data_IF_868540348070
#
_entry.id   IF_868540348070
#
_cell.length_a   1.000
_cell.length_b   1.000
_cell.length_c   1.000
_cell.angle_alpha   90.00
_cell.angle_beta   90.00
_cell.angle_gamma   90.00
#
_symmetry.space_group_name_H-M   'P 1'
#
loop_
_entity.id
_entity.type
_entity.pdbx_description
1 polymer ?
#
# COMPACT_ATOMS: atom_id res chain seq x y z
N UNK A 1 22.58 13.65 -4.35
CA UNK A 1 22.12 13.35 -3.47
C UNK A 1 22.69 12.98 -2.02
N UNK A 2 23.98 12.94 -1.59
CA UNK A 2 24.66 12.57 -0.55
C UNK A 2 25.17 14.10 -0.01
N UNK A 3 24.80 15.26 -0.74
CA UNK A 3 25.39 16.66 0.51
C UNK A 3 23.35 16.80 0.95
N UNK A 4 22.71 16.00 0.35
CA UNK A 4 21.03 16.47 0.92
C UNK A 4 20.78 16.23 2.55
N UNK A 5 21.44 14.41 2.84
CA UNK A 5 21.30 13.73 3.74
C UNK A 5 21.98 14.24 5.28
N UNK A 6 22.91 14.68 4.80
CA UNK A 6 24.12 15.87 6.24
C UNK A 6 22.78 17.08 6.33
N UNK A 7 22.21 17.48 5.74
CA UNK A 7 21.30 18.96 5.75
C UNK A 7 19.72 18.53 6.63
N UNK A 8 19.30 17.21 6.33
CA UNK A 8 18.51 16.54 7.21
C UNK A 8 18.58 17.15 8.70
N UNK A 9 18.83 16.79 9.15
CA UNK A 9 18.96 16.90 10.77
C UNK A 9 19.22 18.39 11.51
N UNK A 10 19.61 19.39 10.40
CA UNK A 10 20.05 20.78 10.27
C UNK A 10 18.62 21.34 10.78
N UNK A 11 17.32 21.28 10.39
CA UNK A 11 16.37 21.80 9.80
C UNK A 11 15.47 21.36 11.54
N UNK A 12 15.29 21.81 12.40
CA UNK A 12 14.27 21.40 13.35
C UNK A 12 13.21 20.41 13.31
N UNK A 13 12.03 21.24 12.37
CA UNK A 13 10.64 20.77 12.08
C UNK A 13 10.79 19.53 11.51
N UNK A 14 12.09 19.35 10.10
CA UNK A 14 12.12 18.01 9.79
C UNK A 14 12.52 16.92 10.63
N UNK A 15 13.66 17.43 11.33
CA UNK A 15 13.72 16.44 12.66
C UNK A 15 12.76 15.99 13.45
N UNK A 16 12.01 16.84 14.12
CA UNK A 16 10.81 16.59 14.64
C UNK A 16 9.47 15.81 13.98
N UNK A 17 9.16 16.06 12.74
CA UNK A 17 8.72 14.98 11.95
C UNK A 17 9.08 13.81 11.91
N UNK A 18 10.67 13.52 11.26
CA UNK A 18 10.87 12.20 11.50
C UNK A 18 11.01 11.37 12.61
N UNK A 19 11.31 11.77 14.20
CA UNK A 19 10.93 11.62 15.38
C UNK A 19 9.87 11.04 15.50
N UNK A 20 8.72 12.21 15.61
CA UNK A 20 7.24 11.61 15.90
C UNK A 20 7.04 10.51 14.66
N UNK A 21 7.47 10.40 13.50
CA UNK A 21 6.93 8.91 12.43
C UNK A 21 7.79 7.64 13.04
N UNK A 22 9.11 7.73 13.83
CA UNK A 22 9.83 6.43 14.03
C UNK A 22 9.17 6.40 15.78
N UNK A 23 8.72 7.14 16.30
CA UNK A 23 7.95 7.20 17.83
C UNK A 23 6.44 6.04 17.19
N UNK A 24 5.79 6.67 16.31
CA UNK A 24 4.23 6.15 16.17
C UNK A 24 4.46 4.45 15.66
N UNK A 25 5.60 4.62 14.79
CA UNK A 25 6.21 3.27 14.10
C UNK A 25 6.80 2.47 15.32
N UNK A 26 7.55 2.24 16.08
CA UNK A 26 7.61 1.74 17.77
C UNK A 26 6.41 1.54 18.26
N UNK A 27 5.60 2.43 18.42
CA UNK A 27 4.18 2.24 19.34
C UNK A 27 3.35 1.13 18.81
N UNK A 28 3.23 1.12 17.49
CA UNK A 28 2.67 0.12 16.67
C UNK A 28 3.32 -0.83 16.81
N UNK A 29 4.91 -0.94 16.56
CA UNK A 29 5.87 -2.34 16.52
C UNK A 29 5.25 -2.65 18.17
N UNK A 30 4.85 -2.32 19.14
CA UNK A 30 5.18 -2.95 20.84
C UNK A 30 3.82 -3.83 20.59
N UNK A 31 2.46 -2.67 20.20
CA UNK A 31 1.30 -3.20 20.22
C UNK A 31 1.01 -4.76 19.30
N UNK A 32 2.14 -4.87 18.57
CA UNK A 32 1.97 -6.35 17.54
C UNK A 32 2.74 -7.45 18.43
N UNK A 33 3.11 -7.16 19.57
CA UNK A 33 3.76 -8.36 20.67
C UNK A 33 2.71 -8.35 21.30
N UNK A 34 1.94 -7.47 21.90
CA UNK A 34 0.31 -7.61 22.49
C UNK A 34 -0.70 -8.93 22.44
N UNK A 35 -0.58 -9.98 22.97
CA UNK A 35 -1.53 -11.21 22.56
C UNK A 35 -2.75 -10.79 23.06
N UNK A 36 -4.21 -10.93 22.08
CA UNK A 36 -5.35 -10.81 22.18
C UNK A 36 -5.62 -12.13 23.73
N UNK A 37 -6.30 -11.94 24.82
CA UNK A 37 -6.53 -12.59 25.43
C UNK A 37 -7.35 -13.72 25.66
N UNK A 38 -7.31 -14.64 26.27
CA UNK A 38 -7.66 -16.13 26.07
C UNK A 38 -7.10 -17.44 25.03
N UNK A 39 -6.13 -16.63 24.30
CA UNK A 39 -5.61 -17.65 23.38
C UNK A 39 -4.46 -18.46 23.97
N UNK A 40 -4.15 -19.33 23.65
CA UNK A 40 -2.75 -20.44 23.45
C UNK A 40 -1.96 -19.81 22.69
N UNK A 41 -0.94 -19.45 23.27
CA UNK A 41 -0.01 -18.41 22.13
C UNK A 41 1.08 -19.54 21.27
N UNK A 42 1.41 -20.59 22.15
CA UNK A 42 2.28 -21.67 21.77
C UNK A 42 1.96 -23.04 20.74
N UNK A 43 0.55 -23.52 20.89
CA UNK A 43 -0.11 -23.70 20.06
C UNK A 43 -1.14 -22.45 18.63
N UNK A 44 -0.87 -22.01 18.75
CA UNK A 44 -1.05 -21.03 17.86
C UNK A 44 -0.10 -20.98 16.83
N UNK A 45 1.02 -20.69 17.44
CA UNK A 45 2.34 -20.81 16.83
C UNK A 45 3.07 -21.91 15.97
N UNK A 46 2.70 -22.86 16.64
CA UNK A 46 3.06 -24.10 16.39
C UNK A 46 2.37 -24.49 15.03
N UNK A 47 0.54 -24.21 15.07
CA UNK A 47 -0.44 -24.26 14.16
C UNK A 47 0.48 -23.57 12.62
N UNK A 48 0.66 -22.15 12.72
CA UNK A 48 0.87 -21.19 12.19
C UNK A 48 2.55 -21.71 11.34
N UNK A 49 3.32 -22.26 12.28
CA UNK A 49 4.85 -22.70 11.39
C UNK A 49 4.33 -23.69 10.81
N UNK A 50 3.44 -24.36 10.60
CA UNK A 50 2.98 -25.61 9.97
C UNK A 50 2.09 -24.86 8.55
N UNK A 51 1.55 -23.87 8.69
CA UNK A 51 0.87 -23.15 7.64
C UNK A 51 1.22 -21.96 6.98
N UNK A 52 2.37 -21.57 7.30
CA UNK A 52 3.20 -20.77 6.62
C UNK A 52 3.71 -20.21 4.86
N UNK A 53 2.86 -21.93 4.10
CA UNK A 53 3.28 -21.38 3.15
C UNK A 53 1.92 -21.36 2.49
N UNK A 54 0.68 -20.88 3.38
CA UNK A 54 -0.76 -20.58 2.73
C UNK A 54 -1.25 -19.49 2.64
N UNK A 55 -1.91 -18.86 2.34
CA UNK A 55 -3.09 -17.73 2.84
C UNK A 55 -2.29 -17.26 3.93
N UNK A 56 -2.97 -18.16 5.00
CA UNK A 56 -2.56 -17.52 6.58
C UNK A 56 -0.88 -16.34 6.62
N UNK A 57 0.08 -17.35 5.62
CA UNK A 57 1.66 -16.19 5.92
C UNK A 57 1.28 -15.13 5.00
N UNK A 58 0.21 -15.01 3.81
CA UNK A 58 0.45 -13.81 3.02
C UNK A 58 -0.72 -13.03 4.32
N UNK A 59 -1.94 -13.36 4.33
CA UNK A 59 -1.87 -12.25 5.68
C UNK A 59 -1.24 -11.22 7.10
N UNK A 60 -0.66 -12.96 7.31
CA UNK A 60 0.61 -12.19 8.47
C UNK A 60 1.75 -11.57 8.27
N UNK A 61 2.08 -11.48 6.50
CA UNK A 61 3.07 -10.79 6.31
C UNK A 61 2.29 -8.85 6.15
N UNK A 62 1.20 -8.85 5.79
CA UNK A 62 0.44 -7.48 5.51
C UNK A 62 0.53 -7.43 7.34
N UNK A 63 -0.20 -7.94 8.36
CA UNK A 63 0.20 -7.67 9.73
C UNK A 63 1.11 -7.89 10.25
N UNK A 64 2.42 -7.74 9.83
CA UNK A 64 3.68 -7.86 10.34
C UNK A 64 4.08 -8.94 11.30
N UNK A 65 3.67 -10.08 11.65
CA UNK A 65 3.63 -11.40 12.43
C UNK A 65 2.32 -11.02 13.31
N UNK A 66 1.57 -9.78 13.42
CA UNK A 66 0.65 -9.57 14.57
C UNK A 66 -0.62 -10.63 14.58
N UNK A 67 -0.79 -11.55 13.19
CA UNK A 67 -1.67 -12.73 12.93
C UNK A 67 -1.09 -13.80 13.76
N UNK A 68 -0.05 -14.16 13.73
CA UNK A 68 0.84 -15.26 13.70
C UNK A 68 0.82 -15.88 15.35
N UNK A 69 0.67 -14.36 15.77
CA UNK A 69 0.78 -14.02 17.08
C UNK A 69 -0.89 -14.06 18.41
N UNK A 70 -2.03 -13.68 17.11
CA UNK A 70 -2.91 -12.96 17.35
C UNK A 70 -3.33 -12.22 18.27
N UNK A 71 -2.04 -10.81 18.20
CA UNK A 71 -1.88 -9.78 18.89
C UNK A 71 -3.16 -9.03 18.87
N UNK A 72 -3.25 -8.12 19.21
CA UNK A 72 -4.50 -6.26 19.49
C UNK A 72 -4.65 -6.12 17.74
N UNK A 73 -3.77 -6.25 17.29
CA UNK A 73 -3.19 -5.81 15.96
C UNK A 73 -3.46 -6.91 14.79
N UNK A 74 -3.89 -8.20 15.28
CA UNK A 74 -3.93 -8.91 14.53
C UNK A 74 -4.46 -8.46 13.40
N UNK A 75 -5.69 -8.21 13.10
CA UNK A 75 -6.73 -7.76 11.72
C UNK A 75 -5.69 -6.66 11.03
N UNK A 76 -4.71 -5.88 11.52
CA UNK A 76 -3.44 -5.13 10.70
C UNK A 76 -4.61 -3.77 10.57
N UNK A 77 -4.02 -3.43 9.11
CA UNK A 77 -4.69 -2.41 8.30
C UNK A 77 -5.37 -2.96 7.46
N UNK A 78 -5.77 -4.15 7.01
CA UNK A 78 -6.54 -4.42 5.71
C UNK A 78 -8.27 -4.25 6.18
N UNK A 79 -8.72 -4.04 7.39
CA UNK A 79 -10.29 -3.88 7.35
C UNK A 79 -10.28 -2.20 6.66
N UNK A 80 -9.26 -1.63 7.22
CA UNK A 80 -9.73 -0.34 6.56
C UNK A 80 -9.14 0.35 5.14
N UNK A 81 -8.21 -0.82 4.90
CA UNK A 81 -8.00 -0.35 2.90
C UNK A 81 -9.23 -1.25 2.48
N UNK A 82 -9.82 -2.35 2.66
CA UNK A 82 -11.05 -2.78 2.39
C UNK A 82 -12.29 -1.61 2.37
N UNK A 83 -12.32 -1.03 3.33
CA UNK A 83 -13.11 -0.02 3.61
C UNK A 83 -12.99 1.43 2.77
N UNK A 84 -11.67 1.51 2.46
CA UNK A 84 -11.21 3.03 1.44
C UNK A 84 -11.67 2.36 0.11
N UNK A 85 -11.52 0.66 -0.39
CA UNK A 85 -11.90 0.51 -1.42
C UNK A 85 -13.10 0.49 -1.73
N UNK A 86 -14.25 0.10 -1.07
CA UNK A 86 -15.23 -0.04 -1.06
C UNK A 86 -15.85 1.59 -1.04
N UNK A 87 -14.96 2.76 -0.47
CA UNK A 87 -15.95 3.82 -0.19
C UNK A 87 -15.57 4.42 -1.92
N UNK A 88 -14.14 4.27 -2.16
CA UNK A 88 -13.93 4.91 -3.71
C UNK A 88 -14.42 4.45 -4.79
N UNK A 89 -15.04 3.24 -4.55
CA UNK A 89 -16.01 2.33 -5.66
C UNK A 89 -17.06 2.77 -5.73
N UNK A 90 -17.77 3.03 -4.43
CA UNK A 90 -19.06 3.78 -4.04
C UNK A 90 -18.83 5.34 -4.61
N UNK A 91 -17.88 6.04 -4.33
CA UNK A 91 -17.78 7.57 -5.11
C UNK A 91 -18.24 8.01 -6.53
N UNK A 92 -17.76 6.47 -7.40
CA UNK A 92 -17.85 6.32 -8.57
C UNK A 92 -19.43 6.45 -8.83
N UNK A 93 -20.22 5.46 -8.41
CA UNK A 93 -21.70 5.17 -8.25
C UNK A 93 -22.12 5.96 -8.06
N UNK A 94 -22.17 6.60 -6.49
CA UNK A 94 -23.33 7.36 -5.94
C UNK A 94 -23.01 8.46 -6.26
N UNK A 95 -24.38 9.39 -6.52
CA UNK A 95 -24.08 10.75 -6.96
C UNK A 95 -23.54 11.69 -5.90
N UNK A 96 -23.95 11.46 -4.41
CA UNK A 96 -23.85 12.32 -3.20
C UNK A 96 -22.83 12.11 -2.92
N UNK A 97 -21.58 10.64 -3.15
CA UNK A 97 -20.36 10.77 -2.82
C UNK A 97 -19.31 11.33 -3.52
N UNK A 98 -19.84 11.05 -4.64
CA UNK A 98 -19.21 12.32 -6.08
C UNK A 98 -19.39 13.55 -6.04
N UNK A 99 -20.19 14.68 -5.41
CA UNK A 99 -20.62 15.62 -4.67
C UNK A 99 -19.23 15.96 -4.14
N UNK A 100 -19.57 15.14 -2.94
CA UNK A 100 -18.73 15.19 -1.81
C UNK A 100 -17.21 15.16 -1.79
N UNK A 101 -16.82 14.59 -2.96
CA UNK A 101 -15.37 14.41 -3.80
C UNK A 101 -14.98 15.90 -4.03
N UNK A 102 -16.47 16.47 -4.78
CA UNK A 102 -15.70 17.74 -5.65
C UNK A 102 -15.87 19.30 -4.93
N UNK A 103 -16.42 18.76 -3.72
CA UNK A 103 -16.50 19.88 -2.83
C UNK A 103 -14.87 20.05 -1.72
N UNK A 104 -13.70 19.60 -2.37
CA UNK A 104 -12.55 19.79 -1.74
C UNK A 104 -12.59 19.36 -0.47
N UNK A 105 -12.03 20.41 0.39
CA UNK A 105 -11.32 19.43 1.96
C UNK A 105 -12.37 19.13 2.54
N UNK A 106 -13.29 19.90 2.68
CA UNK A 106 -14.17 19.25 3.55
C UNK A 106 -15.27 18.39 3.26
N UNK A 107 -15.69 17.99 2.14
CA UNK A 107 -16.15 16.54 1.12
C UNK A 107 -14.97 15.70 1.38
N UNK A 108 -13.72 15.61 1.53
CA UNK A 108 -12.95 14.58 1.94
C UNK A 108 -12.61 13.88 3.41
N UNK A 109 -12.82 15.08 3.93
CA UNK A 109 -13.20 15.00 5.49
C UNK A 109 -14.28 13.97 5.84
N UNK A 110 -15.20 14.49 5.04
CA UNK A 110 -16.96 13.58 5.46
C UNK A 110 -16.00 11.98 4.69
N UNK A 111 -15.69 11.97 3.71
CA UNK A 111 -15.45 10.26 2.77
C UNK A 111 -14.36 9.73 4.22
N UNK A 112 -13.56 10.30 4.51
CA UNK A 112 -12.40 9.79 5.15
C UNK A 112 -13.09 9.24 6.46
N UNK A 113 -14.63 10.30 7.05
CA UNK A 113 -15.30 9.86 8.55
C UNK A 113 -15.88 8.27 8.19
N UNK A 114 -16.57 8.69 6.78
CA UNK A 114 -17.10 7.05 6.45
C UNK A 114 -16.62 6.10 6.27
N UNK A 115 -15.17 6.06 5.84
CA UNK A 115 -13.53 4.93 5.83
C UNK A 115 -14.05 4.70 7.19
N UNK A 116 -13.78 5.49 8.46
CA UNK A 116 -13.87 5.17 9.60
C UNK A 116 -14.79 4.40 9.77
N UNK A 117 -15.83 4.84 9.84
CA UNK A 117 -17.23 4.06 10.29
C UNK A 117 -17.47 2.67 9.71
N UNK A 118 -16.97 2.79 8.42
CA UNK A 118 -17.01 1.04 7.48
C UNK A 118 -15.81 0.32 7.98
N UNK A 119 -14.78 1.18 8.36
CA UNK A 119 -13.59 0.10 8.72
C UNK A 119 -13.53 -0.72 9.94
N UNK A 120 -14.64 0.44 11.11
CA UNK A 120 -15.27 -0.53 12.28
C UNK A 120 -16.43 -1.61 12.43
N UNK A 121 -16.90 -1.46 11.22
CA UNK A 121 -17.78 -2.36 11.20
C UNK A 121 -17.34 -3.69 10.36
N UNK A 122 -16.42 -3.20 9.47
CA UNK A 122 -16.07 -4.52 8.94
C UNK A 122 -15.06 -5.48 9.65
N UNK A 123 -14.11 -4.48 10.51
CA UNK A 123 -13.40 -5.41 11.53
C UNK A 123 -13.88 -5.80 12.47
N UNK A 124 -15.33 -5.61 13.07
CA UNK A 124 -16.60 -6.36 13.83
C UNK A 124 -16.39 -7.67 13.05
N UNK A 125 -17.05 -7.38 11.99
CA UNK A 125 -17.31 -8.57 10.76
C UNK A 125 -16.05 -9.98 10.98
N UNK A 126 -14.92 -9.57 10.11
CA UNK A 126 -13.69 -10.25 10.36
C UNK A 126 -13.64 -10.87 11.66
N UNK A 127 -13.41 -9.94 12.78
CA UNK A 127 -13.02 -10.42 14.15
C UNK A 127 -13.82 -11.46 14.98
N UNK A 128 -15.22 -11.45 14.61
CA UNK A 128 -15.97 -11.94 14.87
C UNK A 128 -15.64 -13.47 13.98
N UNK A 129 -15.64 -13.55 12.60
CA UNK A 129 -15.09 -14.87 12.06
C UNK A 129 -14.42 -15.13 12.27
N UNK A 130 -13.03 -14.31 12.72
CA UNK A 130 -11.98 -15.33 12.96
C UNK A 130 -11.96 -16.13 14.40
N UNK A 131 -13.01 -15.04 15.48
CA UNK A 131 -13.17 -15.76 16.63
C UNK A 131 -13.26 -17.54 16.84
N UNK A 132 -14.59 -17.60 15.56
CA UNK A 132 -15.11 -18.49 15.57
C UNK A 132 -14.20 -19.66 15.00
N UNK A 133 -13.49 -18.93 13.98
CA UNK A 133 -12.53 -20.24 13.11
C UNK A 133 -11.41 -21.10 14.25
N UNK A 134 -11.01 -19.70 15.63
CA UNK A 134 -10.00 -20.31 15.85
C UNK A 134 -10.70 -21.31 16.96
N UNK A 135 -11.79 -21.03 17.31
CA UNK A 135 -12.63 -22.23 18.23
C UNK A 135 -12.52 -23.65 17.37
N UNK A 136 -12.73 -23.43 16.42
CA UNK A 136 -13.05 -25.13 15.96
C UNK A 136 -11.42 -25.39 15.69
N UNK A 137 -10.09 -24.11 15.90
CA UNK A 137 -8.98 -24.92 15.15
C UNK A 137 -7.94 -25.49 16.62
N UNK A 138 -7.43 -26.18 15.79
CA UNK A 138 -6.72 -27.25 16.95
C UNK A 138 -5.04 -26.88 16.47
N UNK A 139 -4.06 -26.67 17.86
CA UNK A 139 -2.83 -27.05 17.59
C UNK A 139 -2.28 -28.57 16.78
N UNK A 140 -1.21 -28.46 16.47
CA UNK A 140 -0.30 -29.84 16.00
C UNK A 140 -0.28 -31.06 16.75
N UNK A 141 -0.02 -30.72 18.04
CA UNK A 141 -0.68 -31.98 19.14
C UNK A 141 -1.91 -31.91 19.74
N UNK A 142 -2.75 -30.61 19.68
CA UNK A 142 -4.46 -31.45 19.28
C UNK A 142 -4.70 -30.83 20.38
N UNK A 143 -3.97 -29.67 20.68
CA UNK A 143 -4.27 -28.72 21.72
C UNK A 143 -5.01 -27.89 21.43
N UNK A 144 -6.15 -27.16 22.35
CA UNK A 144 -7.25 -26.43 21.73
C UNK A 144 -6.62 -24.72 22.05
N UNK A 145 -6.16 -24.37 20.68
CA UNK A 145 -5.98 -22.66 20.63
C UNK A 145 -7.07 -21.98 21.50
N UNK A 146 -8.07 -22.09 21.57
CA UNK A 146 -8.59 -21.34 22.68
C UNK A 146 -9.47 -21.84 23.98
N UNK A 147 -8.75 -21.01 25.32
CA UNK A 147 -8.46 -21.70 26.35
C UNK A 147 -9.93 -21.90 26.82
N UNK A 148 -11.02 -20.44 26.91
CA UNK A 148 -12.38 -21.27 27.01
C UNK A 148 -13.15 -20.86 25.79
N UNK A 149 -13.77 -21.59 24.82
CA UNK A 149 -14.44 -21.33 23.62
C UNK A 149 -15.89 -20.88 24.56
N UNK A 150 -16.94 -19.81 23.48
CA UNK A 150 -17.64 -19.31 23.93
C UNK A 150 -17.97 -18.37 23.37
N UNK A 151 -19.22 -17.53 24.09
CA UNK A 151 -19.91 -16.20 23.89
C UNK A 151 -19.26 -15.16 24.14
N UNK A 152 -18.39 -15.71 25.64
CA UNK A 152 -17.17 -14.21 26.40
C UNK A 152 -15.96 -14.32 25.35
N UNK A 153 -15.25 -15.52 25.35
CA UNK A 153 -14.13 -15.42 24.01
C UNK A 153 -14.39 -14.29 22.88
N UNK A 154 -16.05 -14.93 21.90
CA UNK A 154 -15.60 -14.17 20.76
C UNK A 154 -16.07 -12.51 21.33
N UNK A 155 -16.82 -12.41 21.93
CA UNK A 155 -17.14 -10.87 22.42
C UNK A 155 -15.79 -10.34 22.65
N UNK A 156 -14.97 -10.85 23.43
CA UNK A 156 -14.36 -10.15 23.68
C UNK A 156 -12.82 -9.95 23.17
N UNK A 157 -12.96 -10.82 21.75
CA UNK A 157 -12.02 -10.66 20.82
C UNK A 157 -12.36 -9.63 19.55
N UNK A 158 -13.76 -9.67 19.38
CA UNK A 158 -13.99 -9.10 18.30
C UNK A 158 -13.70 -7.44 19.11
N UNK A 159 -14.46 -7.07 20.12
CA UNK A 159 -14.12 -6.10 21.12
C UNK A 159 -12.34 -5.72 20.88
N UNK A 160 -11.89 -6.28 21.18
CA UNK A 160 -9.81 -6.31 21.00
C UNK A 160 -9.43 -5.96 19.95
N UNK A 161 -9.90 -6.52 18.88
CA UNK A 161 -9.21 -7.16 17.35
C UNK A 161 -10.09 -5.38 16.74
N UNK A 162 -11.32 -4.91 16.85
CA UNK A 162 -11.65 -3.67 16.75
C UNK A 162 -11.03 -2.72 16.87
N UNK A 163 -10.80 -2.44 18.75
CA UNK A 163 -10.29 -1.58 19.25
C UNK A 163 -8.48 -1.58 18.49
N UNK A 164 -8.19 -2.42 18.33
CA UNK A 164 -6.55 -2.61 17.87
C UNK A 164 -6.82 -1.84 16.57
N UNK A 165 -7.57 -2.40 15.39
CA UNK A 165 -8.06 -2.02 14.26
C UNK A 165 -7.86 -0.42 14.26
N UNK A 166 -8.75 0.10 15.41
CA UNK A 166 -9.29 1.59 15.27
C UNK A 166 -7.80 2.54 15.55
N UNK A 167 -7.30 1.88 16.76
CA UNK A 167 -6.08 2.20 16.95
C UNK A 167 -4.78 2.30 15.87
N UNK A 168 -4.76 1.42 15.26
CA UNK A 168 -3.85 1.35 14.28
C UNK A 168 -4.06 2.10 13.26
N UNK A 169 -5.32 2.32 13.16
CA UNK A 169 -5.94 3.42 12.20
C UNK A 169 -5.73 5.10 12.18
N UNK A 170 -5.64 5.23 13.54
CA UNK A 170 -5.55 6.88 14.30
C UNK A 170 -4.02 6.88 14.20
N UNK A 171 -2.93 5.92 14.49
CA UNK A 171 -1.80 5.97 14.45
C UNK A 171 -1.65 5.84 13.20
N UNK A 172 -2.14 5.40 11.71
CA UNK A 172 -1.79 6.25 10.61
C UNK A 172 -2.13 7.34 9.74
N UNK A 173 -3.18 8.15 10.65
CA UNK A 173 -3.78 9.09 10.59
C UNK A 173 -2.55 9.98 11.29
N UNK A 174 -2.34 10.02 12.43
CA UNK A 174 -1.58 10.76 13.37
C UNK A 174 -0.31 11.22 12.42
N UNK A 175 0.83 9.80 11.92
CA UNK A 175 2.29 9.78 10.98
C UNK A 175 1.68 10.59 9.78
N UNK A 176 0.53 10.66 9.30
CA UNK A 176 0.51 11.62 7.87
C UNK A 176 0.01 12.81 8.23
N UNK A 177 -0.43 13.54 9.51
CA UNK A 177 -0.58 14.41 9.56
C UNK A 177 0.30 15.17 10.45
N UNK A 178 1.25 14.36 11.14
CA UNK A 178 2.43 14.87 12.22
C UNK A 178 3.67 14.27 11.97
N UNK A 179 3.89 13.64 10.70
CA UNK A 179 4.45 12.57 10.64
C UNK A 179 5.02 13.11 8.71
N UNK A 180 6.25 12.21 8.67
CA UNK A 180 6.47 12.11 6.99
C UNK A 180 6.02 11.25 6.51
N UNK A 181 5.51 11.34 4.80
CA UNK A 181 5.14 10.09 4.54
C UNK A 181 3.16 9.90 5.12
N UNK A 182 2.76 8.95 4.03
CA UNK A 182 1.55 8.32 4.19
C UNK A 182 1.89 7.24 5.41
N UNK A 183 0.95 7.74 6.46
CA UNK A 183 1.10 6.93 7.73
C UNK A 183 0.78 5.13 7.48
N UNK A 184 -0.31 5.24 6.52
CA UNK A 184 -0.87 3.86 6.43
C UNK A 184 0.13 2.70 5.58
N UNK A 185 0.80 3.75 4.79
CA UNK A 185 1.91 2.93 3.74
C UNK A 185 2.91 2.64 4.76
N UNK A 186 3.24 3.61 5.48
CA UNK A 186 4.28 3.51 6.26
C UNK A 186 4.14 2.43 7.58
N UNK A 187 2.88 2.23 7.98
CA UNK A 187 2.83 0.84 8.68
C UNK A 187 2.56 -0.29 8.65
N UNK A 188 2.37 -0.04 7.08
CA UNK A 188 2.29 -1.38 5.84
C UNK A 188 3.80 -2.01 5.70
N UNK A 189 4.54 -0.93 5.58
CA UNK A 189 6.24 -0.48 5.41
C UNK A 189 7.29 -1.47 6.04
N UNK A 190 6.42 -1.26 7.75
CA UNK A 190 7.47 -1.61 8.58
C UNK A 190 6.75 -2.73 9.58
N UNK A 191 5.83 -3.12 9.07
CA UNK A 191 4.97 -4.57 8.97
C UNK A 191 6.19 -5.79 8.05
N UNK A 192 6.18 -5.32 6.77
CA UNK A 192 6.79 -6.01 5.94
C UNK A 192 8.42 -5.84 6.31
N UNK A 193 9.19 -4.88 6.96
CA UNK A 193 10.83 -4.94 7.20
C UNK A 193 10.86 -5.30 8.10
N UNK A 194 9.90 -5.64 9.05
CA UNK A 194 10.18 -6.35 10.40
C UNK A 194 10.19 -7.88 10.26
N UNK A 195 9.94 -8.19 9.13
CA UNK A 195 9.93 -9.94 8.99
C UNK A 195 11.58 -10.01 8.04
N UNK A 196 11.89 -9.20 7.62
CA UNK A 196 13.26 -9.25 6.81
C UNK A 196 14.29 -9.92 7.36
N UNK A 197 14.38 -9.86 8.65
CA UNK A 197 15.59 -10.61 9.31
C UNK A 197 15.27 -11.67 9.57
N UNK A 198 14.10 -12.38 9.74
CA UNK A 198 13.76 -13.96 9.89
C UNK A 198 13.25 -14.21 8.55
N UNK A 199 12.88 -13.91 8.02
CA UNK A 199 13.13 -14.68 6.09
C UNK A 199 14.59 -14.59 5.69
N UNK A 200 15.72 -13.67 6.00
CA UNK A 200 17.51 -14.20 5.74
C UNK A 200 17.72 -15.63 6.75
N UNK A 201 17.42 -15.35 7.86
CA UNK A 201 17.60 -16.15 9.28
C UNK A 201 17.13 -17.64 8.28
N UNK A 202 15.99 -17.86 8.19
CA UNK A 202 15.21 -18.91 7.06
C UNK A 202 16.27 -19.49 6.13
N UNK A 203 16.36 -18.78 5.45
CA UNK A 203 17.19 -18.61 4.09
C UNK A 203 18.23 -19.20 4.52
N UNK A 204 19.09 -18.67 5.54
CA UNK A 204 20.36 -19.44 6.28
C UNK A 204 20.56 -20.37 6.70
N UNK A 205 19.45 -20.92 7.24
CA UNK A 205 19.12 -22.16 8.27
C UNK A 205 19.52 -23.46 6.79
N UNK A 206 18.56 -23.01 5.55
CA UNK A 206 18.33 -23.96 4.52
C UNK A 206 19.48 -24.28 4.13
N UNK A 207 20.46 -23.44 4.16
CA UNK A 207 21.96 -22.96 3.38
C UNK A 207 22.62 -23.87 4.06
N UNK A 208 22.40 -23.93 5.26
CA UNK A 208 23.23 -24.70 6.28
C UNK A 208 23.07 -26.08 6.28
N UNK A 209 21.41 -26.50 5.64
CA UNK A 209 20.66 -28.14 6.22
C UNK A 209 21.24 -28.45 4.53
N UNK A 210 21.98 -28.15 3.85
CA UNK A 210 22.16 -28.19 2.47
C UNK A 210 21.25 -28.36 1.47
N UNK A 211 19.95 -27.44 1.86
CA UNK A 211 18.52 -28.37 0.58
C UNK A 211 18.48 -26.60 -0.46
N UNK A 212 19.54 -25.85 0.11
CA UNK A 212 19.86 -25.10 -1.31
C UNK A 212 21.43 -24.99 -1.45
N UNK A 213 21.81 -24.36 -2.49
CA UNK A 213 22.79 -24.82 -3.14
C UNK A 213 23.68 -23.07 -2.95
N UNK A 214 25.04 -23.18 -2.87
CA UNK A 214 24.90 -21.56 -2.74
C UNK A 214 25.11 -21.00 -4.18
N UNK A 215 25.08 -21.35 -5.11
CA UNK A 215 24.65 -20.80 -6.72
C UNK A 215 23.01 -20.51 -6.52
N UNK A 216 22.16 -21.09 -6.28
CA UNK A 216 21.11 -20.91 -6.01
C UNK A 216 20.93 -19.72 -4.93
N UNK A 217 21.15 -19.31 -3.95
CA UNK A 217 21.41 -18.08 -2.82
C UNK A 217 22.13 -16.70 -3.97
N UNK A 218 23.25 -16.99 -4.69
CA UNK A 218 23.53 -16.07 -5.31
C UNK A 218 23.15 -15.45 -6.59
N UNK A 219 22.26 -16.87 -7.25
CA UNK A 219 21.03 -15.85 -8.60
C UNK A 219 20.05 -15.47 -7.69
N UNK A 220 19.58 -15.88 -6.59
CA UNK A 220 18.16 -15.22 -5.77
C UNK A 220 18.49 -13.60 -5.59
N UNK A 221 19.96 -13.25 -4.98
CA UNK A 221 20.14 -11.80 -4.36
C UNK A 221 20.68 -11.21 -5.86
N UNK A 222 20.71 -11.51 -7.14
CA UNK A 222 20.38 -11.11 -8.15
C UNK A 222 19.80 -10.89 -8.70
N UNK A 223 18.39 -11.92 -8.52
CA UNK A 223 17.52 -11.33 -9.23
C UNK A 223 16.55 -10.47 -8.32
N UNK A 224 16.83 -10.11 -7.13
CA UNK A 224 16.87 -9.55 -6.01
C UNK A 224 16.83 -7.86 -6.38
N UNK A 225 18.26 -7.72 -6.69
CA UNK A 225 18.37 -6.64 -6.94
C UNK A 225 18.43 -5.99 -8.15
N UNK A 226 18.18 -7.28 -9.19
CA UNK A 226 17.82 -6.80 -10.73
C UNK A 226 16.06 -6.08 -10.09
N UNK A 227 15.60 -6.82 -9.77
CA UNK A 227 14.10 -6.50 -9.59
C UNK A 227 14.12 -4.76 -8.71
N UNK A 228 14.59 -4.77 -7.78
CA UNK A 228 14.42 -3.51 -7.11
C UNK A 228 15.34 -2.21 -7.98
N UNK A 229 16.09 -2.38 -9.03
CA UNK A 229 16.38 -1.27 -9.46
C UNK A 229 15.22 -1.31 -10.59
N UNK A 230 14.53 -1.88 -11.33
CA UNK A 230 13.62 -2.23 -12.21
C UNK A 230 12.33 -1.34 -11.52
N UNK A 231 12.08 -1.87 -10.42
CA UNK A 231 11.56 -0.83 -9.23
C UNK A 231 11.53 0.45 -9.64
N UNK A 232 12.60 1.18 -9.46
CA UNK A 232 12.97 2.26 -8.73
C UNK A 232 13.25 2.57 -10.57
N UNK A 233 13.60 2.16 -11.68
CA UNK A 233 13.58 2.43 -12.74
C UNK A 233 12.48 3.23 -13.08
N UNK A 234 11.26 2.21 -12.98
CA UNK A 234 9.95 3.09 -13.86
C UNK A 234 9.51 3.42 -12.35
N UNK A 235 9.11 3.17 -11.63
CA UNK A 235 8.67 4.16 -10.40
C UNK A 235 9.23 5.82 -10.68
N UNK A 236 10.66 6.13 -11.03
CA UNK A 236 10.87 7.36 -11.13
C UNK A 236 10.66 7.77 -12.47
N UNK A 237 10.42 7.15 -13.39
CA UNK A 237 10.06 7.23 -15.09
C UNK A 237 8.91 7.88 -15.15
N UNK A 238 8.98 8.98 -15.81
CA UNK A 238 8.31 10.29 -16.47
C UNK A 238 8.30 10.45 -17.37
N UNK A 239 7.48 10.42 -18.11
CA UNK A 239 6.93 10.82 -19.64
C UNK A 239 6.64 12.79 -19.30
N UNK A 240 6.92 13.21 -20.09
CA UNK A 240 6.97 15.31 -19.96
C UNK A 240 6.62 15.27 -21.05
N UNK A 241 5.46 15.96 -21.45
CA UNK A 241 4.84 16.48 -22.27
C UNK A 241 5.24 18.22 -22.63
N UNK A 242 5.56 18.59 -23.71
CA UNK A 242 5.94 19.91 -23.48
C UNK A 242 4.97 20.72 -23.80
N UNK A 243 4.78 21.61 -22.29
CA UNK A 243 3.64 23.08 -22.64
C UNK A 243 4.32 23.96 -22.62
N UNK A 244 3.83 25.04 -23.69
CA UNK A 244 4.15 26.07 -24.00
C UNK A 244 3.48 27.90 -23.14
N UNK A 245 3.86 28.43 -22.99
CA UNK A 245 2.58 29.54 -22.54
C UNK A 245 3.22 30.45 -23.32
N UNK A 246 1.78 31.35 -23.40
CA UNK A 246 1.66 32.51 -24.11
C UNK A 246 2.62 33.65 -23.54
N UNK A 247 3.80 34.97 -24.16
CA UNK A 247 4.05 35.58 -23.82
C UNK A 247 3.18 36.90 -23.56
N UNK A 248 3.31 37.40 -22.43
CA UNK A 248 2.03 38.49 -22.21
C UNK A 248 3.39 39.99 -22.26
N UNK A 249 3.03 41.00 -22.86
CA UNK A 249 3.31 41.75 -22.86
C UNK A 249 2.98 43.34 -22.06
N UNK A 250 3.54 43.61 -21.06
CA UNK A 250 2.79 44.36 -20.05
C UNK A 250 4.15 45.72 -20.07
N UNK A 251 3.48 46.73 -20.49
CA UNK A 251 3.98 47.55 -21.42
C UNK A 251 5.40 47.57 -21.84
N UNK A 252 6.39 47.78 -21.46
CA UNK A 252 8.00 47.29 -22.44
C UNK A 252 8.47 46.33 -21.68
N UNK A 253 7.80 45.52 -21.10
CA UNK A 253 8.58 44.27 -20.73
C UNK A 253 7.76 42.65 -21.07
N UNK A 254 8.56 42.21 -21.66
CA UNK A 254 7.85 40.85 -22.13
C UNK A 254 7.88 39.57 -20.75
N UNK A 255 6.83 39.18 -20.55
CA UNK A 255 6.50 37.91 -19.18
C UNK A 255 5.87 36.91 -19.66
N UNK A 256 6.55 35.74 -19.62
CA UNK A 256 6.06 34.20 -20.24
C UNK A 256 7.14 33.75 -21.33
N UNK A 257 6.68 33.36 -22.02
CA UNK A 257 6.81 32.34 -23.00
C UNK A 257 8.48 31.08 -22.78
N UNK A 258 7.90 31.16 -21.16
CA UNK A 258 8.90 29.40 -20.58
C UNK A 258 7.97 28.20 -21.07
N UNK A 259 8.76 27.51 -21.51
CA UNK A 259 8.42 26.08 -22.00
C UNK A 259 9.09 25.16 -20.19
N UNK A 260 7.66 24.70 -20.40
CA UNK A 260 7.30 23.95 -18.92
C UNK A 260 6.81 22.52 -19.59
N UNK A 261 6.93 21.73 -18.59
CA UNK A 261 6.38 20.38 -19.36
C UNK A 261 5.50 19.58 -17.84
N UNK A 262 4.42 19.24 -18.58
CA UNK A 262 3.66 18.15 -17.98
C UNK A 262 4.12 16.66 -17.26
N UNK A 263 4.62 16.57 -16.11
CA UNK A 263 5.01 14.99 -15.96
C UNK A 263 4.30 14.20 -15.33
N UNK A 264 3.86 13.29 -16.22
CA UNK A 264 3.14 12.01 -15.92
C UNK A 264 3.99 11.31 -15.99
N UNK A 265 3.78 10.47 -14.44
CA UNK A 265 4.70 9.07 -13.84
C UNK A 265 3.61 7.93 -15.21
N UNK A 266 5.21 6.89 -14.97
CA UNK A 266 4.94 5.99 -16.00
C UNK A 266 3.68 4.92 -15.12
N UNK A 267 4.27 4.67 -13.29
CA UNK A 267 3.21 4.29 -12.59
C UNK A 267 2.18 5.29 -11.93
N UNK A 268 1.04 5.94 -12.79
CA UNK A 268 0.24 6.31 -11.90
C UNK A 268 -0.34 6.68 -11.00
N UNK A 269 -0.57 5.19 -10.67
CA UNK A 269 -1.64 4.73 -9.80
C UNK A 269 -0.70 4.04 -8.75
N UNK A 270 0.65 4.16 -8.65
CA UNK A 270 1.59 3.41 -7.39
C UNK A 270 1.15 1.93 -7.38
N UNK A 271 1.80 1.87 -5.60
CA UNK A 271 1.47 0.58 -5.20
C UNK A 271 0.06 0.00 -4.72
N UNK A 272 -1.07 0.81 -4.82
CA UNK A 272 -2.21 0.81 -4.31
C UNK A 272 -2.88 -0.23 -5.04
N UNK A 273 -2.76 -0.49 -6.79
CA UNK A 273 -3.61 -1.61 -7.36
C UNK A 273 -3.52 -3.00 -7.02
N UNK A 274 -2.00 -3.43 -6.72
CA UNK A 274 -1.61 -4.82 -6.16
C UNK A 274 -2.22 -4.84 -4.58
N UNK A 275 -2.75 -3.83 -3.75
CA UNK A 275 -3.14 -3.87 -2.98
C UNK A 275 -4.64 -4.54 -2.67
N UNK A 276 -4.90 -3.53 -3.50
CA UNK A 276 -6.61 -3.71 -3.91
C UNK A 276 -6.68 -5.15 -4.14
N UNK A 277 -6.33 -5.43 -5.12
CA UNK A 277 -6.16 -7.08 -6.15
C UNK A 277 -6.12 -8.35 -4.97
N UNK A 278 -4.92 -8.10 -4.28
CA UNK A 278 -5.08 -9.10 -3.21
C UNK A 278 -5.91 -9.02 -2.10
N UNK A 279 -6.22 -7.65 -1.50
CA UNK A 279 -7.21 -7.82 -0.34
C UNK A 279 -8.88 -8.28 -1.15
N UNK A 280 -9.21 -8.15 -2.29
CA UNK A 280 -10.34 -8.43 -3.11
C UNK A 280 -10.45 -10.38 -3.05
N UNK A 281 -9.07 -10.52 -3.49
CA UNK A 281 -9.05 -11.92 -3.63
C UNK A 281 -9.00 -12.86 -2.25
N UNK A 282 -8.44 -12.09 -1.43
CA UNK A 282 -8.62 -12.78 -0.27
C UNK A 282 -9.72 -13.00 0.62
N UNK A 283 -10.40 -12.15 0.37
CA UNK A 283 -11.95 -11.71 0.86
C UNK A 283 -12.95 -13.02 1.05
N UNK A 284 -13.12 -14.06 -0.21
CA UNK A 284 -13.69 -15.19 -0.62
C UNK A 284 -13.13 -16.36 0.37
N UNK A 285 -11.90 -16.35 0.32
CA UNK A 285 -10.69 -16.83 0.77
C UNK A 285 -11.04 -17.32 2.36
N UNK A 286 -11.23 -15.88 2.81
CA UNK A 286 -11.52 -15.83 4.49
C UNK A 286 -12.79 -16.04 4.92
N UNK A 287 -14.08 -15.74 4.36
CA UNK A 287 -14.95 -15.83 4.48
C UNK A 287 -14.65 -17.88 4.18
N UNK A 288 -14.46 -18.67 3.42
CA UNK A 288 -14.51 -19.89 3.79
C UNK A 288 -13.69 -20.50 4.99
N UNK A 289 -12.47 -19.69 4.90
CA UNK A 289 -11.75 -20.51 6.28
C UNK A 289 -12.68 -20.04 7.79
N UNK A 290 -13.74 -19.77 7.41
CA UNK A 290 -14.86 -19.73 8.81
C UNK A 290 -16.11 -20.40 8.81
N UNK A 291 -16.29 -20.93 7.36
CA UNK A 291 -17.08 -21.96 7.14
C UNK A 291 -16.66 -23.41 7.90
N UNK A 292 -18.23 -24.09 8.62
CA UNK A 292 -17.87 -25.27 8.85
C UNK A 292 -16.78 -26.41 8.71
N UNK A 293 -16.32 -27.24 8.64
CA UNK A 293 -15.49 -28.04 7.74
C UNK A 293 -16.33 -29.20 7.32
N UNK A 294 -17.83 -29.58 8.08
CA UNK A 294 -18.72 -30.60 7.68
C UNK A 294 -19.67 -29.91 6.08
N UNK A 295 -19.83 -28.46 6.34
CA UNK A 295 -20.74 -27.88 5.20
C UNK A 295 -19.31 -27.90 4.37
N UNK A 296 -18.52 -27.99 4.17
CA UNK A 296 -17.35 -27.75 2.82
C UNK A 296 -17.11 -29.30 2.14
N UNK A 297 -17.19 -30.39 3.19
CA UNK A 297 -17.17 -31.39 2.68
C UNK A 297 -18.57 -31.96 2.31
N UNK A 298 -20.14 -31.27 2.43
CA UNK A 298 -21.14 -31.43 1.46
C UNK A 298 -20.87 -30.91 0.07
N UNK A 299 -20.24 -29.85 -0.01
CA UNK A 299 -20.04 -29.22 -0.86
C UNK A 299 -19.14 -29.23 -1.76
N UNK A 300 -18.54 -30.17 -2.32
CA UNK A 300 -17.47 -30.45 -3.10
C UNK A 300 -16.82 -29.43 -4.22
N UNK A 301 -18.35 -28.74 -5.47
CA UNK A 301 -17.62 -27.71 -5.80
C UNK A 301 -17.32 -26.45 -5.16
N UNK A 302 -17.96 -26.17 -3.99
CA UNK A 302 -16.86 -24.85 -3.43
C UNK A 302 -15.62 -24.87 -2.65
N UNK A 303 -14.64 -26.35 -2.34
CA UNK A 303 -13.87 -26.80 -2.13
C UNK A 303 -13.05 -26.59 -3.32
N UNK A 304 -13.73 -26.90 -4.88
CA UNK A 304 -12.88 -27.12 -5.91
C UNK A 304 -12.55 -25.45 -6.47
N UNK A 305 -13.36 -24.59 -6.05
CA UNK A 305 -13.30 -23.40 -6.40
C UNK A 305 -12.29 -22.97 -5.14
N UNK A 306 -12.26 -23.11 -4.29
CA UNK A 306 -11.27 -22.47 -3.06
C UNK A 306 -9.92 -23.14 -3.52
N UNK A 307 -9.35 -23.82 -3.52
CA UNK A 307 -8.21 -25.05 -4.32
C UNK A 307 -7.42 -24.07 -5.65
N UNK A 308 -8.90 -24.22 -6.43
CA UNK A 308 -8.47 -22.91 -7.25
C UNK A 308 -8.10 -21.66 -7.39
N UNK A 309 -8.29 -20.74 -6.07
CA UNK A 309 -7.89 -19.53 -5.63
C UNK A 309 -7.05 -19.62 -4.52
N UNK A 310 -6.44 -20.45 -4.41
CA UNK A 310 -5.25 -21.11 -3.61
C UNK A 310 -4.35 -20.18 -4.26
N UNK A 311 -3.59 -19.82 -3.48
CA UNK A 311 -1.65 -18.93 -3.77
C UNK A 311 -1.40 -20.10 -4.71
N UNK A 312 -0.83 -19.33 -5.55
CA UNK A 312 0.09 -21.01 -6.85
C UNK A 312 -0.97 -21.64 -8.04
N UNK A 313 -2.33 -21.33 -7.76
CA UNK A 313 -3.30 -21.78 -8.38
C UNK A 313 -3.15 -20.70 -10.20
N UNK A 314 -3.26 -21.45 -11.56
CA UNK A 314 -3.28 -20.46 -12.82
C UNK A 314 -4.31 -19.95 -12.52
N UNK A 315 -6.06 -20.24 -12.10
CA UNK A 315 -6.95 -19.77 -11.89
C UNK A 315 -6.27 -17.88 -11.11
N UNK A 316 -5.89 -18.24 -9.88
CA UNK A 316 -5.72 -17.43 -8.83
C UNK A 316 -4.89 -15.76 -9.53
N UNK A 317 -3.95 -16.60 -9.93
CA UNK A 317 -2.61 -15.55 -10.84
C UNK A 317 -3.02 -14.99 -12.13
N UNK A 318 -4.28 -15.13 -12.70
CA UNK A 318 -4.53 -14.98 -13.94
C UNK A 318 -5.80 -13.63 -13.25
N UNK A 319 -6.67 -14.22 -12.37
CA UNK A 319 -7.25 -13.11 -11.70
C UNK A 319 -6.74 -11.79 -11.04
N UNK A 320 -5.57 -12.40 -10.34
CA UNK A 320 -4.37 -11.51 -9.74
C UNK A 320 -4.49 -10.35 -10.75
N UNK A 321 -3.73 -10.88 -11.54
CA UNK A 321 -3.13 -10.05 -12.83
C UNK A 321 -4.41 -9.33 -13.48
N UNK A 322 -6.02 -10.21 -13.89
CA UNK A 322 -7.09 -8.96 -14.69
C UNK A 322 -7.50 -7.78 -12.97
N UNK A 323 -7.00 -8.05 -11.93
CA UNK A 323 -7.44 -7.03 -11.20
C UNK A 323 -6.42 -5.93 -10.63
N UNK A 324 -5.47 -6.55 -11.01
CA UNK A 324 -4.13 -5.40 -11.02
C UNK A 324 -4.40 -4.40 -11.65
N UNK A 325 -4.73 -5.25 -13.31
CA UNK A 325 -5.08 -4.31 -14.46
C UNK A 325 -5.77 -3.53 -14.63
N UNK A 326 -7.41 -3.84 -13.79
CA UNK A 326 -8.59 -3.41 -13.49
C UNK A 326 -8.39 -2.07 -12.96
N UNK A 327 -7.98 -2.07 -11.51
CA UNK A 327 -7.58 -1.26 -10.51
C UNK A 327 -6.37 -0.19 -10.81
N UNK A 328 -5.66 -0.64 -12.21
CA UNK A 328 -4.57 0.40 -12.57
C UNK A 328 -5.45 1.52 -13.04
N UNK A 329 -6.05 1.12 -13.92
CA UNK A 329 -7.07 1.92 -15.05
C UNK A 329 -7.94 2.65 -14.26
N UNK A 330 -8.64 2.26 -13.01
CA UNK A 330 -9.85 2.70 -12.57
C UNK A 330 -9.04 3.64 -11.71
N UNK A 331 -7.61 3.90 -10.74
CA UNK A 331 -7.29 4.49 -9.57
C UNK A 331 -6.76 5.50 -10.43
N UNK A 332 -6.11 5.32 -11.73
CA UNK A 332 -5.60 7.06 -13.22
C UNK A 332 -6.97 7.50 -12.96
N UNK A 333 -8.05 6.71 -13.30
CA UNK A 333 -9.42 7.17 -13.70
C UNK A 333 -10.07 8.32 -12.71
N UNK A 334 -9.93 7.72 -11.36
CA UNK A 334 -10.47 8.58 -10.31
C UNK A 334 -9.33 9.84 -9.39
N UNK A 335 -7.94 9.71 -9.86
CA UNK A 335 -7.09 10.19 -9.40
C UNK A 335 -6.66 11.65 -10.50
N UNK A 336 -6.96 11.30 -11.93
CA UNK A 336 -6.22 11.91 -12.43
C UNK A 336 -7.26 12.58 -13.59
N UNK A 337 -7.90 13.56 -13.43
CA UNK A 337 -9.08 13.56 -14.67
C UNK A 337 -8.61 14.81 -15.92
N UNK A 338 -8.17 14.43 -17.07
CA UNK A 338 -7.73 14.98 -18.19
C UNK A 338 -8.42 16.23 -18.27
N UNK A 339 -9.59 16.48 -18.26
CA UNK A 339 -10.33 17.58 -18.57
C UNK A 339 -10.28 18.75 -17.58
N UNK A 340 -9.89 18.44 -16.31
CA UNK A 340 -9.66 19.29 -15.08
C UNK A 340 -7.94 19.91 -15.74
N UNK A 341 -7.56 19.26 -15.64
CA UNK A 341 -6.08 19.69 -16.17
C UNK A 341 -6.04 20.45 -17.26
N UNK A 342 -6.41 20.05 -18.47
CA UNK A 342 -6.65 20.77 -19.66
C UNK A 342 -7.40 21.72 -19.71
N UNK A 343 -8.61 22.09 -18.90
CA UNK A 343 -9.18 23.63 -18.58
C UNK A 343 -8.00 24.81 -17.97
N UNK A 344 -7.67 24.22 -16.77
CA UNK A 344 -6.46 24.31 -15.77
C UNK A 344 -5.84 25.47 -17.17
N UNK A 345 -5.01 24.31 -18.02
CA UNK A 345 -3.99 24.84 -18.67
C UNK A 345 -4.53 25.99 -19.49
N UNK A 346 -5.75 25.35 -19.74
CA UNK A 346 -6.43 27.01 -20.63
C UNK A 346 -5.82 28.49 -19.80
N UNK A 347 -6.91 27.96 -18.45
CA UNK A 347 -7.21 29.39 -17.93
C UNK A 347 -5.80 30.11 -17.84
N UNK A 348 -4.83 29.26 -17.35
CA UNK A 348 -3.32 29.99 -17.56
C UNK A 348 -2.86 30.21 -18.44
N UNK A 349 -3.54 30.22 -19.93
CA UNK A 349 -2.79 30.52 -21.26
C UNK A 349 -1.50 29.17 -21.79
N UNK A 350 -1.50 28.00 -20.83
CA UNK A 350 -0.79 27.04 -21.47
C UNK A 350 -1.39 26.34 -22.81
N UNK A 351 -0.41 25.89 -23.49
CA UNK A 351 -1.49 25.11 -24.43
C UNK A 351 0.18 24.24 -24.62
N UNK A 352 -0.57 22.72 -25.51
CA UNK A 352 0.87 22.08 -25.83
C UNK A 352 0.89 21.98 -27.66
N UNK A 353 2.24 22.09 -27.97
CA UNK A 353 2.49 22.19 -29.29
C UNK A 353 1.65 21.76 -30.14
N UNK A 354 0.81 22.31 -31.46
CA UNK A 354 0.03 21.54 -32.22
C UNK A 354 -1.41 20.93 -32.11
N UNK A 355 -1.87 21.64 -30.71
CA UNK A 355 -3.01 21.14 -30.23
C UNK A 355 -3.91 22.22 -29.93
N UNK A 356 -5.27 22.25 -30.07
CA UNK A 356 -6.01 23.93 -29.37
C UNK A 356 -6.28 22.80 -28.41
N UNK A 357 -5.99 24.12 -27.58
CA UNK A 357 -6.19 24.36 -26.04
C UNK A 357 -7.87 24.04 -25.66
N UNK A 358 -7.99 23.22 -24.55
CA UNK A 358 -9.43 22.56 -24.33
C UNK A 358 -9.30 21.49 -24.24
N UNK A 359 -10.33 20.53 -24.96
CA UNK A 359 -10.93 19.40 -25.28
C UNK A 359 -9.85 18.51 -25.87
N UNK A 360 -9.68 18.92 -27.14
CA UNK A 360 -8.39 18.22 -27.95
C UNK A 360 -7.45 17.80 -26.87
N UNK A 361 -6.82 19.10 -26.18
CA UNK A 361 -5.85 19.17 -25.23
C UNK A 361 -5.84 17.79 -24.09
N UNK A 362 -7.15 17.48 -23.48
CA UNK A 362 -7.83 16.50 -22.73
C UNK A 362 -7.87 15.06 -23.24
N UNK A 363 -8.40 14.96 -24.64
CA UNK A 363 -8.41 13.68 -25.48
C UNK A 363 -6.84 13.20 -25.74
N UNK A 364 -6.12 14.40 -25.81
CA UNK A 364 -4.67 13.50 -26.23
C UNK A 364 -3.92 13.37 -24.46
N UNK A 365 -3.91 14.17 -23.92
CA UNK A 365 -3.47 13.63 -22.27
C UNK A 365 -3.77 12.39 -21.95
N UNK A 366 -5.75 11.88 -22.36
CA UNK A 366 -6.10 10.96 -21.74
C UNK A 366 -5.30 9.70 -22.51
N UNK A 367 -5.48 9.83 -23.81
CA UNK A 367 -4.69 8.87 -24.79
C UNK A 367 -3.46 8.34 -24.57
N UNK A 368 -2.49 9.28 -24.14
CA UNK A 368 -1.09 9.24 -23.75
C UNK A 368 -1.42 8.39 -21.39
N UNK A 369 -1.96 8.78 -21.26
CA UNK A 369 -2.52 8.18 -19.72
C UNK A 369 -3.26 6.97 -19.58
N UNK A 370 -3.99 6.58 -21.03
CA UNK A 370 -4.46 5.26 -20.98
C UNK A 370 -3.15 4.34 -21.40
N UNK A 371 -2.12 4.74 -22.06
CA UNK A 371 -1.25 4.12 -22.94
C UNK A 371 -0.07 3.40 -21.67
N UNK A 372 0.35 4.74 -21.37
CA UNK A 372 1.16 4.52 -19.96
C UNK A 372 0.82 3.86 -19.05
N UNK A 373 -0.26 3.58 -18.68
CA UNK A 373 -1.36 3.27 -17.76
C UNK A 373 -1.08 1.68 -17.78
N UNK A 374 -1.51 1.11 -19.14
CA UNK A 374 -1.19 -0.17 -19.73
C UNK A 374 0.21 -0.71 -19.40
N UNK A 375 1.38 -0.05 -19.65
CA UNK A 375 2.85 -0.38 -19.43
C UNK A 375 2.95 -0.39 -18.00
N UNK A 376 2.74 0.40 -17.13
CA UNK A 376 2.56 1.06 -15.51
C UNK A 376 1.55 -1.21 -15.09
N UNK A 377 1.14 -0.83 -15.61
CA UNK A 377 -0.30 -2.05 -15.26
C UNK A 377 0.08 -3.66 -15.62
N UNK A 378 1.11 -3.72 -16.78
CA UNK A 378 1.96 -4.96 -16.91
C UNK A 378 3.01 -5.09 -16.21
N UNK A 379 3.79 -4.03 -16.32
CA UNK A 379 5.29 -4.26 -15.24
C UNK A 379 4.47 -4.52 -14.13
N UNK A 380 3.98 -4.04 -12.91
CA UNK A 380 3.38 -4.11 -12.09
C UNK A 380 2.76 -5.49 -11.51
N UNK A 381 2.25 -5.96 -12.23
CA UNK A 381 1.28 -7.46 -12.98
C UNK A 381 2.44 -8.21 -13.05
N UNK A 382 3.75 -8.31 -13.38
CA UNK A 382 4.85 -8.98 -13.79
C UNK A 382 5.47 -9.19 -12.52
N UNK A 383 5.82 -7.60 -11.94
CA UNK A 383 6.74 -7.59 -10.54
C UNK A 383 5.91 -8.88 -9.36
N UNK A 384 4.52 -8.59 -9.14
CA UNK A 384 3.68 -8.81 -8.62
C UNK A 384 3.56 -10.61 -8.96
N UNK A 385 4.16 -11.42 -9.58
CA UNK A 385 3.89 -12.58 -10.04
C UNK A 385 5.06 -13.60 -10.03
N UNK A 386 6.08 -12.53 -10.26
CA UNK A 386 7.60 -12.80 -10.23
C UNK A 386 8.06 -13.72 -9.46
N UNK A 387 7.47 -13.46 -7.35
CA UNK A 387 7.58 -14.10 -6.64
C UNK A 387 6.62 -15.90 -6.39
N UNK A 388 5.77 -15.79 -7.11
CA UNK A 388 5.08 -17.52 -7.45
C UNK A 388 5.98 -17.75 -7.96
N UNK A 389 6.36 -17.35 -9.43
CA UNK A 389 6.90 -18.44 -10.15
C UNK A 389 7.95 -19.10 -9.62
N UNK A 390 9.22 -17.98 -8.23
CA UNK A 390 10.34 -18.04 -8.02
C UNK A 390 10.14 -19.34 -7.08
N UNK A 391 9.06 -19.08 -6.35
CA UNK A 391 8.90 -19.99 -5.53
C UNK A 391 8.18 -21.39 -5.56
N UNK A 392 7.47 -21.39 -6.95
CA UNK A 392 7.41 -22.49 -7.55
C UNK A 392 8.28 -23.53 -8.31
N UNK A 393 9.54 -23.10 -8.92
CA UNK A 393 10.49 -23.14 -9.33
C UNK A 393 11.91 -23.63 -8.56
N UNK A 394 11.94 -22.70 -7.51
CA UNK A 394 12.99 -22.84 -6.43
C UNK A 394 12.80 -23.06 -5.26
N UNK A 395 11.57 -23.18 -4.72
CA UNK A 395 10.99 -23.97 -3.73
C UNK A 395 11.81 -22.74 -2.17
N UNK A 396 11.76 -21.55 -2.68
CA UNK A 396 12.63 -20.32 -2.13
C UNK A 396 11.53 -20.34 -1.17
N UNK A 397 11.71 -20.39 0.44
CA UNK A 397 11.08 -20.16 1.45
C UNK A 397 10.57 -18.66 1.76
N UNK A 398 11.08 -17.58 0.92
CA UNK A 398 10.93 -16.29 0.44
C UNK A 398 9.14 -15.98 0.13
N UNK A 399 8.67 -15.64 1.27
CA UNK A 399 7.55 -14.55 1.29
C UNK A 399 8.11 -13.21 0.72
N UNK A 400 8.93 -12.92 -0.32
CA UNK A 400 9.02 -11.30 -0.53
C UNK A 400 8.28 -11.76 -1.48
N UNK A 401 6.93 -11.95 -1.50
CA UNK A 401 5.93 -11.21 -2.33
C UNK A 401 6.38 -10.10 -3.21
N UNK A 402 5.90 -9.99 -4.59
CA UNK A 402 6.23 -8.72 -5.38
C UNK A 402 5.21 -7.54 -5.24
N UNK A 403 4.50 -8.05 -4.36
CA UNK A 403 3.94 -6.42 -3.49
C UNK A 403 4.41 -6.58 -2.48
N UNK A 404 4.73 -6.82 -1.66
CA UNK A 404 5.87 -6.36 -1.02
C UNK A 404 7.09 -5.74 -1.11
N UNK A 405 7.85 -6.17 -1.78
CA UNK A 405 9.01 -5.25 -2.38
C UNK A 405 8.57 -3.96 -3.24
N UNK A 406 7.33 -4.37 -3.97
CA UNK A 406 6.82 -3.06 -4.98
C UNK A 406 6.08 -1.88 -3.73
N UNK A 407 5.61 -2.31 -2.73
CA UNK A 407 5.36 -1.69 -1.39
C UNK A 407 6.77 -0.86 -0.73
N UNK A 408 7.52 -1.98 -0.16
CA UNK A 408 8.98 -1.74 0.52
C UNK A 408 9.60 -0.15 -0.41
N UNK A 409 9.99 -0.35 -1.65
CA UNK A 409 10.61 0.10 -2.44
C UNK A 409 9.55 1.46 -2.65
N UNK A 410 8.55 1.60 -3.13
CA UNK A 410 7.57 2.72 -3.86
C UNK A 410 7.24 3.43 -2.54
N UNK A 411 7.18 2.90 -1.10
CA UNK A 411 7.00 3.70 0.15
C UNK A 411 8.24 4.27 0.84
N UNK A 412 9.23 3.72 0.56
CA UNK A 412 10.45 4.35 0.90
C UNK A 412 11.09 5.77 -0.18
N UNK A 413 10.83 5.21 -1.52
CA UNK A 413 10.82 6.58 -2.63
C UNK A 413 9.89 7.51 -2.33
N UNK A 414 8.61 7.42 -2.30
CA UNK A 414 7.26 8.53 -1.55
C UNK A 414 7.66 9.22 -0.79
N UNK A 415 8.53 8.83 0.83
CA UNK A 415 9.12 9.41 1.89
C UNK A 415 10.19 10.27 1.36
N UNK A 416 11.20 9.89 0.77
CA UNK A 416 12.01 10.46 0.52
C UNK A 416 11.89 11.29 -0.66
N UNK A 417 10.97 11.52 -1.57
CA UNK A 417 10.34 12.46 -2.43
C UNK A 417 9.73 13.70 -1.56
N UNK A 418 9.26 13.36 -0.47
CA UNK A 418 8.52 14.16 0.75
C UNK A 418 9.31 15.09 1.17
N UNK A 419 10.13 14.11 1.85
CA UNK A 419 11.38 14.89 2.74
C UNK A 419 12.45 15.88 1.91
N UNK A 420 12.90 15.25 0.23
CA UNK A 420 13.05 16.15 -0.57
C UNK A 420 11.93 17.74 -0.90
N UNK A 421 10.74 17.71 -0.70
CA UNK A 421 10.13 18.53 -1.18
C UNK A 421 10.30 19.49 0.00
N UNK A 422 10.07 18.87 1.22
CA UNK A 422 9.83 19.80 2.31
C UNK A 422 11.13 20.58 2.50
N UNK A 423 12.38 19.82 2.06
CA UNK A 423 13.67 20.62 1.93
C UNK A 423 13.78 21.82 1.17
N UNK A 424 13.11 21.58 -0.16
CA UNK A 424 13.42 22.65 -1.58
C UNK A 424 12.51 23.78 -0.65
N UNK A 425 11.44 23.40 -0.14
CA UNK A 425 10.40 24.96 0.23
C UNK A 425 11.16 25.69 1.26
N UNK A 426 11.68 25.38 2.36
CA UNK A 426 12.68 25.49 3.70
C UNK A 426 13.82 26.45 2.95
N UNK A 427 14.14 25.74 1.85
CA UNK A 427 15.64 26.40 1.35
C UNK A 427 15.29 28.00 0.58
N UNK A 428 14.44 28.11 0.07
CA UNK A 428 13.50 28.55 -0.89
C UNK A 428 13.13 30.46 0.52
N UNK A 429 12.42 29.30 1.71
CA UNK A 429 11.99 30.21 2.96
C UNK A 429 13.15 31.28 3.69
N UNK A 430 14.35 30.74 3.38
CA UNK A 430 15.44 31.03 4.22
C UNK A 430 15.99 32.16 3.51
N UNK A 431 16.15 31.54 1.82
CA UNK A 431 16.23 32.80 0.80
C UNK A 431 15.99 34.18 0.84
N UNK A 432 14.10 34.20 0.84
CA UNK A 432 13.59 35.06 1.04
C UNK A 432 13.78 36.05 2.14
N UNK A 433 14.09 35.36 3.47
CA UNK A 433 14.35 36.16 4.95
C UNK A 433 15.64 36.62 4.93
N UNK A 434 16.50 36.01 4.45
CA UNK A 434 18.17 36.90 4.14
C UNK A 434 17.94 37.81 2.75
N UNK A 435 16.66 37.99 2.02
CA UNK A 435 16.72 38.82 1.22
C UNK A 435 16.02 39.84 0.91
N UNK A 436 15.89 40.95 2.40
CA UNK A 436 15.74 41.75 2.38
C UNK A 436 16.68 43.01 1.75
N UNK A 437 15.66 42.99 0.92
CA UNK A 437 16.47 44.07 0.10
C UNK A 437 16.70 45.42 0.35
N UNK A 438 18.09 45.31 1.27
CA UNK A 438 17.96 47.08 1.58
C UNK A 438 17.61 48.02 0.41
N UNK A 439 15.86 48.78 0.15
CA UNK A 439 16.36 49.51 -0.68
C UNK A 439 16.96 50.43 -0.29
N UNK A 440 17.28 50.51 -1.71
CA UNK A 440 18.76 52.00 -1.68
C UNK A 440 17.39 53.12 -1.90
N UNK A 441 17.15 53.85 -0.51
CA UNK A 441 16.86 55.12 -0.67
C UNK A 441 17.74 56.00 -1.21
N UNK A 442 18.03 56.96 -2.46
CA UNK A 442 19.06 57.68 -2.74
C UNK A 442 18.01 58.70 -3.13
#
# INVERSE_FOLDING_TARGET
>A
MISGATNIFKIPELKRRILITFLFLAIYRVGVHIPTPGINGDALASFFKQMSGTLFGLIDMFSGGAFERLSVFALGIMPYISASIILQLLTVVIPYLERLQKEGEMGRKKIVQYTRYGTVVLSMIQGFGIAIGLENMRGTAGEMIVLVPGWSFRIMTVITLTAGTAFIMWLGEQITERGIGNGISLIIFAGIVARMPNAIAQSYELFTVGQMSIITVLVLILIMVFVVAVIIFVETGQRRLPVQYAKRIVGRRVYGGQSTHLPLKLNTSGVIPPIFASSILMFPLTIANFMPKPWLEEHPWVQSILNSLGPGALLYNLLYVGFIIFFCYFYTAVTFNPNDVAENMKKFGGYIPGLRPGQKTAEYIDKVLTRITLGGALYVSAVCVLPTILYARFNVPFYFGGTSLLIVVGVALDTVQQIEAHMLTRHYEGLMKKGRLKGRRG
#
